data_IF_770512883482
#
_entry.id   IF_770512883482
#
_cell.length_a   1.000
_cell.length_b   1.000
_cell.length_c   1.000
_cell.angle_alpha   90.00
_cell.angle_beta   90.00
_cell.angle_gamma   90.00
#
_symmetry.space_group_name_H-M   'P 1'
#
loop_
_entity.id
_entity.type
_entity.pdbx_description
1 polymer ?
#
# COMPACT_ATOMS: atom_id res chain seq x y z
N UNK A 1 4.08 14.38 -2.60
CA UNK A 1 3.75 12.76 -2.14
C UNK A 1 3.41 12.61 -1.24
N UNK A 2 2.41 12.01 -0.83
CA UNK A 2 1.68 11.26 0.79
C UNK A 2 2.09 10.70 1.40
N UNK A 3 2.35 10.42 2.64
CA UNK A 3 3.07 9.19 3.44
C UNK A 3 1.69 9.24 4.45
N UNK A 4 0.95 7.96 4.46
CA UNK A 4 -0.06 7.91 5.72
C UNK A 4 0.42 6.54 6.22
N UNK A 5 0.70 7.84 8.21
CA UNK A 5 1.09 6.62 9.31
C UNK A 5 -0.16 5.50 9.68
N UNK A 6 0.29 4.42 9.76
CA UNK A 6 -0.31 3.36 9.62
C UNK A 6 -0.04 2.85 11.23
N UNK A 7 0.88 3.18 11.77
CA UNK A 7 0.65 3.00 13.47
C UNK A 7 -0.15 3.86 14.47
N UNK A 8 0.03 5.29 13.69
CA UNK A 8 -0.86 6.41 14.48
C UNK A 8 -2.89 6.31 13.83
N UNK A 9 -3.02 5.78 12.35
CA UNK A 9 -4.32 5.10 12.03
C UNK A 9 -4.72 4.11 13.20
N UNK A 10 -3.75 2.86 13.28
CA UNK A 10 -4.24 1.95 13.90
C UNK A 10 -5.03 2.76 15.68
N UNK A 11 -3.75 3.16 16.12
CA UNK A 11 -3.88 3.81 17.63
C UNK A 11 -5.23 4.61 17.74
N UNK A 12 -5.45 5.12 16.66
CA UNK A 12 -6.66 6.14 17.04
C UNK A 12 -7.77 5.36 16.39
N UNK A 13 -7.81 4.05 15.94
CA UNK A 13 -8.89 3.52 15.22
C UNK A 13 -10.39 3.44 16.17
N UNK A 14 -11.23 3.29 15.64
CA UNK A 14 -12.49 3.10 16.34
C UNK A 14 -12.75 1.76 16.75
N UNK A 15 -13.26 1.48 18.44
CA UNK A 15 -12.83 -0.28 18.81
C UNK A 15 -13.71 -0.76 17.79
N UNK A 16 -14.76 -0.38 17.69
CA UNK A 16 -15.54 -1.33 16.70
C UNK A 16 -15.15 -1.95 15.18
N UNK A 17 -14.13 -0.72 14.29
CA UNK A 17 -13.64 -1.04 13.21
C UNK A 17 -12.36 -2.58 13.77
N UNK A 18 -11.71 -2.01 15.18
CA UNK A 18 -10.41 -2.45 15.51
C UNK A 18 -10.78 -4.02 15.61
N UNK A 19 -12.23 -4.52 16.41
CA UNK A 19 -12.71 -5.83 16.57
C UNK A 19 -12.90 -6.42 15.14
N UNK A 20 -13.16 -5.93 14.29
CA UNK A 20 -13.72 -6.71 13.04
C UNK A 20 -12.49 -6.93 12.27
N UNK A 21 -11.25 -6.35 12.59
CA UNK A 21 -9.75 -6.49 11.78
C UNK A 21 -9.20 -7.52 12.75
N UNK A 22 -9.63 -7.84 13.84
CA UNK A 22 -8.42 -7.75 14.95
C UNK A 22 -8.30 -9.58 14.37
N UNK A 23 -7.25 -10.29 14.31
CA UNK A 23 -7.10 -11.44 14.27
C UNK A 23 -7.44 -12.05 12.41
N UNK A 24 -7.81 -11.01 11.87
CA UNK A 24 -7.70 -11.24 10.11
C UNK A 24 -7.00 -11.67 9.84
N UNK A 25 -6.83 -12.30 8.20
CA UNK A 25 -5.56 -12.44 7.49
C UNK A 25 -5.88 -11.96 6.17
N UNK A 26 -5.30 -10.95 5.75
CA UNK A 26 -5.34 -10.64 4.46
C UNK A 26 -4.90 -11.19 3.36
N UNK A 27 -5.36 -11.59 2.14
CA UNK A 27 -5.16 -12.28 0.90
C UNK A 27 -3.93 -10.77 0.22
N UNK A 28 -2.68 -11.14 0.27
CA UNK A 28 -1.93 -9.66 -0.15
C UNK A 28 -2.00 -10.54 -2.06
N UNK A 29 -1.68 -10.00 -2.94
CA UNK A 29 -1.66 -10.22 -4.72
C UNK A 29 -1.19 -8.81 -5.03
N UNK A 30 -0.26 -9.11 -5.81
CA UNK A 30 0.12 -8.25 -6.79
C UNK A 30 -0.81 -8.10 -8.01
N UNK A 31 -1.74 -9.04 -8.03
CA UNK A 31 -2.89 -9.16 -9.62
C UNK A 31 -3.45 -7.86 -9.86
N UNK A 32 -3.94 -6.80 -9.12
CA UNK A 32 -4.46 -5.93 -9.48
C UNK A 32 -3.35 -4.58 -10.51
N UNK A 33 -2.16 -4.60 -9.48
CA UNK A 33 -1.41 -3.62 -10.53
C UNK A 33 -0.89 -4.35 -11.07
N UNK A 34 0.20 -5.33 -11.20
CA UNK A 34 1.61 -5.56 -12.02
C UNK A 34 0.51 -7.17 -12.49
N UNK A 35 -0.52 -7.74 -12.75
CA UNK A 35 -0.11 -8.91 -13.67
C UNK A 35 -0.62 -7.97 -15.25
N UNK A 36 -0.48 -8.90 -16.36
CA UNK A 36 -1.04 -8.57 -17.47
C UNK A 36 -1.99 -7.92 -17.98
N UNK A 37 -2.87 -8.62 -17.24
CA UNK A 37 -4.13 -7.20 -17.31
C UNK A 37 -4.64 -6.49 -16.32
N UNK A 38 -3.40 -6.38 -15.50
CA UNK A 38 -3.70 -5.23 -14.50
C UNK A 38 -3.69 -3.58 -15.05
N UNK A 39 -4.15 -2.90 -13.84
CA UNK A 39 -3.23 -1.49 -13.55
C UNK A 39 -2.83 -1.16 -14.71
N UNK A 40 -1.16 -1.46 -14.42
CA UNK A 40 0.22 -1.43 -15.15
C UNK A 40 0.51 -2.64 -16.12
N UNK A 41 -0.54 -2.82 -16.56
CA UNK A 41 -0.11 -3.89 -18.19
C UNK A 41 0.02 -3.79 -19.14
N UNK A 42 -0.26 -4.42 -20.17
CA UNK A 42 -0.11 -4.32 -21.57
C UNK A 42 -0.84 -2.95 -21.55
N UNK A 43 -2.17 -2.92 -21.40
CA UNK A 43 -2.61 -1.65 -22.05
C UNK A 43 -1.76 -0.66 -21.73
N UNK A 44 -1.33 -0.42 -20.90
CA UNK A 44 -0.57 0.79 -19.92
C UNK A 44 0.57 1.05 -20.28
N UNK A 45 1.50 0.11 -21.09
CA UNK A 45 2.77 0.31 -22.14
C UNK A 45 2.43 1.06 -23.43
N UNK A 46 0.96 0.58 -23.81
CA UNK A 46 0.85 1.23 -25.15
C UNK A 46 0.88 3.18 -24.76
N UNK A 47 0.37 2.91 -23.92
CA UNK A 47 0.11 4.77 -23.17
C UNK A 47 1.13 5.68 -23.60
N UNK A 48 2.67 5.02 -23.58
CA UNK A 48 3.96 5.84 -23.28
C UNK A 48 4.27 6.25 -22.52
N UNK A 49 4.56 5.53 -20.65
CA UNK A 49 4.78 5.75 -19.73
C UNK A 49 6.35 6.22 -19.82
N UNK A 50 6.61 7.14 -19.41
CA UNK A 50 8.41 7.21 -18.79
C UNK A 50 8.60 6.11 -17.58
N UNK A 51 7.84 5.00 -17.37
CA UNK A 51 8.56 3.80 -16.63
C UNK A 51 8.18 2.83 -16.96
N UNK A 52 9.31 1.85 -17.25
CA UNK A 52 8.92 1.02 -17.83
C UNK A 52 8.64 -0.31 -16.28
N UNK A 53 7.07 -0.73 -16.87
CA UNK A 53 7.01 -1.51 -15.79
C UNK A 53 6.67 -2.76 -16.28
N UNK A 54 6.99 -3.88 -15.89
CA UNK A 54 7.19 -5.11 -16.59
C UNK A 54 5.66 -6.18 -15.82
N UNK A 55 4.86 -6.26 -16.43
CA UNK A 55 3.75 -7.34 -15.74
C UNK A 55 4.39 -8.52 -15.44
N UNK A 56 4.26 -9.52 -14.80
CA UNK A 56 4.53 -10.59 -14.34
C UNK A 56 3.18 -11.96 -13.72
N UNK A 57 3.17 -12.83 -14.39
CA UNK A 57 2.57 -13.81 -14.37
C UNK A 57 2.66 -14.20 -12.30
N UNK A 58 4.17 -13.95 -11.85
CA UNK A 58 4.18 -13.92 -10.44
C UNK A 58 3.09 -13.13 -9.25
N UNK A 59 2.31 -12.11 -10.09
CA UNK A 59 2.04 -10.99 -9.87
C UNK A 59 0.47 -11.91 -8.93
N UNK A 60 0.12 -12.94 -9.77
CA UNK A 60 -1.20 -14.00 -9.18
C UNK A 60 -0.59 -14.63 -8.01
N UNK A 61 0.54 -14.36 -7.57
CA UNK A 61 1.12 -14.95 -6.13
C UNK A 61 0.01 -14.79 -5.35
N UNK A 62 -0.14 -15.66 -4.08
CA UNK A 62 -0.82 -15.39 -3.13
C UNK A 62 -0.07 -15.00 -1.48
N UNK A 63 -0.36 -14.64 -0.84
CA UNK A 63 0.13 -14.34 0.56
C UNK A 63 -0.70 -13.78 1.43
N UNK A 64 -0.60 -14.83 2.75
CA UNK A 64 -1.48 -13.92 3.57
C UNK A 64 -0.78 -13.36 4.79
N UNK A 65 -1.27 -12.20 5.08
CA UNK A 65 -0.41 -11.51 6.48
C UNK A 65 -1.33 -10.72 6.91
N UNK A 66 -1.43 -10.96 8.26
CA UNK A 66 -2.27 -10.30 9.23
C UNK A 66 -2.39 -9.03 8.57
N UNK A 67 -3.75 -8.31 9.05
CA UNK A 67 -4.19 -6.62 8.63
C UNK A 67 -3.32 -5.83 9.80
N UNK A 68 -3.54 -6.34 11.02
CA UNK A 68 -3.22 -5.35 11.93
C UNK A 68 -1.64 -6.55 12.07
N UNK A 69 -0.55 -6.24 11.94
CA UNK A 69 0.76 -6.42 12.07
C UNK A 69 1.63 -5.98 13.06
N UNK A 70 2.82 -6.75 13.72
CA UNK A 70 3.88 -5.96 14.93
C UNK A 70 4.44 -5.78 14.08
N UNK A 71 5.43 -4.57 13.62
CA UNK A 71 6.70 -3.98 13.25
C UNK A 71 7.86 -5.07 13.84
N UNK A 72 8.49 -5.92 12.86
CA UNK A 72 9.83 -6.51 13.62
C UNK A 72 10.63 -5.66 14.48
N UNK A 73 11.14 -4.52 14.03
CA UNK A 73 12.15 -3.74 14.68
C UNK A 73 11.39 -3.73 16.08
N UNK A 74 10.66 -1.99 15.54
CA UNK A 74 10.72 -1.28 16.89
C UNK A 74 8.47 -1.79 17.50
N UNK A 75 8.85 -2.91 17.21
CA UNK A 75 7.19 -3.96 18.17
C UNK A 75 5.94 -3.27 18.09
N UNK A 76 6.26 -1.94 17.53
CA UNK A 76 4.47 -0.92 17.14
C UNK A 76 3.63 -1.67 16.21
N UNK A 77 2.29 -2.14 16.97
CA UNK A 77 1.56 -2.52 16.08
C UNK A 77 1.10 -1.71 14.75
N UNK A 78 0.76 -1.75 13.84
CA UNK A 78 0.12 -1.09 12.79
C UNK A 78 -0.86 -1.70 11.82
N UNK A 79 -1.44 -0.85 11.45
CA UNK A 79 -2.09 -1.67 9.89
C UNK A 79 -1.24 -1.96 8.89
N UNK A 80 -1.34 -3.48 8.30
CA UNK A 80 -0.39 -3.93 6.88
C UNK A 80 -1.05 -3.70 6.02
N UNK A 81 -0.70 -3.42 4.59
CA UNK A 81 -1.42 -3.41 3.51
C UNK A 81 -2.14 -2.65 3.18
N UNK A 82 -2.83 -2.30 2.26
CA UNK A 82 -4.05 -1.37 1.29
C UNK A 82 -4.50 -2.21 0.15
N UNK A 83 -5.94 -1.97 0.21
CA UNK A 83 -6.63 -2.18 -0.96
C UNK A 83 -5.79 -2.68 -2.53
N UNK A 84 -5.10 -1.76 -2.65
CA UNK A 84 -4.44 -1.83 -4.49
C UNK A 84 -3.57 -3.26 -4.13
N UNK A 85 -3.53 -3.78 -2.98
CA UNK A 85 -2.99 -4.83 -3.04
C UNK A 85 -3.41 -5.93 -1.88
N UNK A 86 -4.22 -5.95 -1.69
CA UNK A 86 -5.35 -6.64 -0.80
C UNK A 86 -6.52 -6.79 -1.55
N UNK A 87 -6.90 -8.42 -2.10
CA UNK A 87 -7.62 -8.88 -3.04
C UNK A 87 -8.99 -10.04 -2.09
N UNK A 88 -8.72 -9.64 -0.69
CA UNK A 88 -9.56 -10.44 0.07
C UNK A 88 -9.49 -10.79 1.75
N UNK A 89 -9.91 -11.52 2.46
CA UNK A 89 -9.55 -11.73 3.89
C UNK A 89 -9.86 -13.17 3.92
N UNK A 90 -8.96 -13.98 4.14
CA UNK A 90 -8.75 -15.18 4.57
C UNK A 90 -10.13 -15.78 5.53
N UNK A 91 -10.72 -16.88 4.80
CA UNK A 91 -12.19 -16.99 5.00
C UNK A 91 -13.74 -16.49 5.42
N UNK A 92 -13.48 -15.05 4.73
CA UNK A 92 -14.82 -14.50 4.90
C UNK A 92 -15.34 -14.27 3.04
N UNK A 93 -16.68 -14.29 2.96
CA UNK A 93 -17.26 -14.09 2.06
C UNK A 93 -16.92 -12.57 1.25
N UNK A 94 -15.96 -12.97 -0.38
CA UNK A 94 -15.75 -11.58 -0.93
C UNK A 94 -16.41 -10.38 -1.16
N UNK A 95 -17.83 -10.16 -0.63
CA UNK A 95 -18.42 -8.69 -0.58
C UNK A 95 -18.44 -8.46 0.83
N UNK A 96 -18.79 -9.18 1.81
CA UNK A 96 -17.70 -8.68 2.94
C UNK A 96 -16.75 -8.34 3.45
N UNK A 97 -15.71 -8.93 2.90
CA UNK A 97 -14.61 -8.66 3.00
C UNK A 97 -14.57 -7.22 2.29
N UNK A 98 -14.36 -7.38 1.06
CA UNK A 98 -14.55 -5.89 -0.03
C UNK A 98 -14.97 -4.89 1.01
N UNK A 99 -16.05 -4.86 1.73
CA UNK A 99 -17.18 -3.92 2.32
C UNK A 99 -16.01 -3.94 3.60
N UNK A 100 -15.64 -4.54 4.39
CA UNK A 100 -14.69 -3.95 5.34
C UNK A 100 -13.13 -3.66 4.95
N UNK A 101 -12.63 -3.86 3.61
CA UNK A 101 -11.77 -3.18 3.44
C UNK A 101 -11.90 -2.24 2.27
N UNK A 102 -12.67 -1.83 1.85
CA UNK A 102 -13.39 -0.05 1.64
C UNK A 102 -13.48 0.91 2.74
N UNK A 103 -14.03 0.24 3.78
CA UNK A 103 -14.44 0.97 5.54
C UNK A 103 -12.68 1.47 6.01
N UNK A 104 -12.22 0.10 5.47
CA UNK A 104 -10.62 0.04 6.47
C UNK A 104 -9.74 0.99 5.33
N UNK A 105 -9.72 0.71 4.03
CA UNK A 105 -9.05 1.69 3.11
C UNK A 105 -9.76 3.50 3.24
N UNK A 106 -10.82 3.64 3.78
CA UNK A 106 -11.28 5.03 4.05
C UNK A 106 -11.03 5.40 5.39
N UNK A 107 -10.50 4.44 6.33
CA UNK A 107 -10.78 4.83 7.66
C UNK A 107 -8.14 5.13 7.61
N UNK A 108 -7.69 4.54 6.49
CA UNK A 108 -6.33 4.72 6.69
C UNK A 108 -5.34 5.59 6.00
N UNK A 109 -6.50 6.59 5.20
CA UNK A 109 -6.42 7.58 4.12
C UNK A 109 -6.80 8.83 5.10
N UNK A 110 -7.58 8.80 6.11
CA UNK A 110 -7.93 10.47 6.62
C UNK A 110 -6.68 11.48 6.41
N UNK A 111 -7.08 12.69 6.89
CA UNK A 111 -5.95 13.76 6.53
C UNK A 111 -4.98 14.20 7.76
N UNK A 112 -5.91 13.55 9.05
CA UNK A 112 -5.01 13.46 10.05
C UNK A 112 -4.40 12.46 10.34
N UNK A 113 -3.96 11.65 9.38
CA UNK A 113 -2.71 10.23 9.19
C UNK A 113 -1.56 11.04 8.24
N UNK A 114 -2.26 11.61 7.18
CA UNK A 114 -1.24 12.33 6.05
C UNK A 114 -0.31 13.23 6.09
N UNK A 115 1.02 13.03 6.16
CA UNK A 115 2.05 13.65 6.04
C UNK A 115 2.29 13.90 4.23
N UNK A 116 1.88 15.50 3.72
CA UNK A 116 2.21 16.05 2.56
C UNK A 116 3.77 16.50 2.63
N UNK A 117 4.86 15.59 1.65
CA UNK A 117 5.80 16.12 1.84
C UNK A 117 6.17 16.62 -0.23
N UNK A 118 7.03 17.76 0.55
CA UNK A 118 6.99 19.05 -0.91
C UNK A 118 8.68 18.63 -1.17
N UNK A 119 8.84 17.73 -2.32
CA UNK A 119 9.60 17.66 -2.70
C UNK A 119 10.83 19.16 -3.26
N UNK A 120 12.11 19.06 -2.90
CA UNK A 120 13.17 20.27 -3.75
C UNK A 120 14.13 19.29 -4.46
N UNK A 121 15.01 19.79 -5.29
CA UNK A 121 16.14 19.73 -5.84
C UNK A 121 17.15 18.76 -4.64
N UNK A 122 18.10 18.01 -4.98
CA UNK A 122 18.91 17.34 -4.17
C UNK A 122 18.40 16.67 -2.67
N UNK A 123 17.07 16.48 -2.72
CA UNK A 123 16.75 15.83 -1.47
C UNK A 123 16.88 14.48 -1.84
N UNK A 124 17.10 13.58 -0.09
CA UNK A 124 16.78 12.19 -0.50
C UNK A 124 15.71 11.91 1.11
N UNK A 125 14.80 11.16 0.60
CA UNK A 125 14.09 10.59 1.83
C UNK A 125 14.13 8.97 1.42
N UNK A 126 14.06 8.45 2.93
CA UNK A 126 13.89 7.20 2.60
C UNK A 126 12.48 7.67 4.29
N UNK A 127 11.87 6.12 3.39
CA UNK A 127 10.42 5.64 4.28
C UNK A 127 10.24 4.25 4.73
N UNK A 128 9.93 3.34 5.79
CA UNK A 128 9.46 2.25 5.89
C UNK A 128 8.17 1.80 5.11
N UNK A 129 8.03 1.00 4.36
CA UNK A 129 7.02 0.45 3.42
C UNK A 129 5.98 -0.63 4.62
N UNK A 130 6.42 -1.03 5.82
CA UNK A 130 6.08 -1.23 6.82
C UNK A 130 5.18 -0.66 7.87
N UNK A 131 5.34 0.77 7.76
CA UNK A 131 4.83 1.56 8.66
C UNK A 131 4.10 3.11 8.23
N UNK A 132 3.77 2.86 6.66
CA UNK A 132 3.47 3.81 6.11
C UNK A 132 2.94 3.60 4.64
N UNK A 133 1.86 4.16 4.22
CA UNK A 133 1.09 4.04 2.86
C UNK A 133 1.69 5.20 2.23
N UNK A 134 1.99 5.19 0.61
CA UNK A 134 2.62 6.36 0.20
C UNK A 134 1.93 6.43 -1.19
N UNK A 135 1.91 8.03 -1.65
CA UNK A 135 0.96 7.50 -2.82
C UNK A 135 1.73 9.10 -3.55
N UNK A 136 2.03 9.05 -4.66
CA UNK A 136 2.96 10.18 -5.83
C UNK A 136 1.65 10.99 -5.99
N UNK A 137 1.33 12.44 -6.08
CA UNK A 137 0.65 13.08 -6.43
C UNK A 137 0.73 13.97 -8.04
N UNK A 138 0.41 13.81 -8.73
CA UNK A 138 0.19 15.09 -10.11
C UNK A 138 0.53 16.17 -9.78
N UNK A 139 0.21 16.95 -10.53
CA UNK A 139 0.72 18.63 -10.69
C UNK A 139 2.04 19.26 -10.82
N UNK A 140 2.54 18.09 -11.86
CA UNK A 140 4.05 18.63 -12.41
C UNK A 140 4.13 18.41 -14.05
N UNK A 141 2.88 18.31 -14.55
CA UNK A 141 2.87 17.92 -16.11
C UNK A 141 3.27 19.37 -16.74
N UNK A 142 4.26 19.16 -17.78
CA UNK A 142 5.17 20.07 -18.74
C UNK A 142 6.14 20.55 -17.61
N UNK A 143 6.48 19.85 -16.49
CA UNK A 143 7.68 20.19 -15.66
C UNK A 143 8.37 18.98 -15.79
N UNK A 144 9.92 18.89 -15.93
CA UNK A 144 10.75 18.14 -15.68
C UNK A 144 11.18 17.43 -14.66
N UNK A 145 11.14 16.24 -14.48
CA UNK A 145 10.78 15.84 -12.97
C UNK A 145 12.08 14.21 -13.03
N UNK A 146 12.79 14.19 -12.36
CA UNK A 146 13.09 12.80 -12.61
C UNK A 146 13.39 12.95 -10.46
N UNK A 147 13.23 11.17 -10.79
CA UNK A 147 13.71 10.86 -9.31
C UNK A 147 14.15 9.10 -9.49
N UNK A 148 15.46 8.77 -8.45
CA UNK A 148 15.82 7.50 -8.58
C UNK A 148 15.23 7.16 -7.26
N UNK A 149 14.94 5.91 -7.33
CA UNK A 149 14.38 4.84 -6.03
C UNK A 149 14.91 3.77 -6.10
N UNK A 150 15.36 3.12 -5.01
CA UNK A 150 16.00 2.01 -4.72
C UNK A 150 14.92 1.21 -3.50
N UNK A 151 14.41 0.11 -3.39
CA UNK A 151 13.68 -0.29 -2.81
C UNK A 151 15.15 -1.88 -1.55
N UNK A 152 15.31 -1.54 -0.18
CA UNK A 152 15.94 -2.19 0.68
C UNK A 152 14.61 -3.17 0.79
N UNK A 153 14.99 -4.64 0.25
CA UNK A 153 14.91 -5.76 0.80
C UNK A 153 15.08 -6.05 2.44
N UNK A 154 14.26 -6.46 3.33
CA UNK A 154 14.16 -7.07 4.69
C UNK A 154 14.84 -8.13 4.22
N UNK A 155 15.74 -8.29 5.53
CA UNK A 155 16.88 -9.33 5.59
C UNK A 155 15.39 -10.81 6.22
N UNK A 156 15.32 -11.84 5.57
CA UNK A 156 14.75 -13.39 6.30
C UNK A 156 15.83 -13.55 7.11
N UNK A 157 15.59 -13.46 8.50
CA UNK A 157 16.03 -14.46 9.35
C UNK A 157 15.99 -15.93 9.63
#
# INVERSE_FOLDING_TARGET
TLFANQHLALEKMPSSLRKKLEGKQAIHSALVPYSPGGGYGDKDREMGRSMDIRASDEAYLKQLHPIIKQHPETKQEGIYGTIGYIIGIDGMDNQEAMNLLMELSAWQCQEEFIYKHKWKKDMLIMWDNRSVLHRATGGYEGQERLLHRTTIAAYDD
#
